data_IF_225291712141
#
_entry.id   IF_225291712141
#
_cell.length_a   1.000
_cell.length_b   1.000
_cell.length_c   1.000
_cell.angle_alpha   90.00
_cell.angle_beta   90.00
_cell.angle_gamma   90.00
#
_symmetry.space_group_name_H-M   'P 1'
#
loop_
_entity.id
_entity.type
_entity.pdbx_description
1 polymer ?
#
# COMPACT_ATOMS: atom_id res chain seq x y z
N UNK A 1 26.70 -12.57 44.42
CA UNK A 1 25.69 -13.58 43.28
C UNK A 1 25.59 -12.52 42.09
N UNK A 2 25.74 -12.61 40.87
CA UNK A 2 25.96 -11.55 39.96
C UNK A 2 24.64 -11.84 39.29
N UNK A 3 23.80 -10.82 39.42
CA UNK A 3 21.96 -11.08 38.82
C UNK A 3 22.46 -10.92 37.49
N UNK A 4 22.81 -11.69 36.50
CA UNK A 4 22.83 -11.47 34.79
C UNK A 4 21.73 -10.80 34.41
N UNK A 5 21.25 -9.49 33.63
CA UNK A 5 20.04 -9.05 33.49
C UNK A 5 19.65 -9.39 32.26
N UNK A 6 18.71 -10.38 32.15
CA UNK A 6 18.38 -10.85 30.41
C UNK A 6 17.46 -9.79 29.65
N UNK A 7 18.70 -9.46 28.65
CA UNK A 7 18.20 -8.56 27.55
C UNK A 7 16.93 -9.18 26.85
N UNK A 8 15.68 -8.90 27.02
CA UNK A 8 13.99 -9.33 26.95
C UNK A 8 14.69 -8.61 25.06
N UNK A 9 14.03 -9.75 24.26
CA UNK A 9 14.05 -9.61 22.85
C UNK A 9 12.75 -9.25 22.49
N UNK A 10 11.97 -8.39 23.23
CA UNK A 10 10.73 -7.79 23.33
C UNK A 10 10.85 -6.25 22.77
N UNK A 11 10.90 -6.09 21.60
CA UNK A 11 10.55 -4.47 20.99
C UNK A 11 9.37 -3.44 22.11
N UNK A 12 8.91 -4.66 22.74
CA UNK A 12 7.92 -3.20 23.21
C UNK A 12 8.27 -2.96 25.12
N UNK A 13 9.53 -3.39 24.85
CA UNK A 13 10.14 -3.06 26.23
C UNK A 13 9.84 -1.24 26.34
N UNK A 14 9.89 -0.33 27.37
CA UNK A 14 10.00 1.03 27.47
C UNK A 14 11.41 1.51 27.14
N UNK A 15 11.53 2.62 25.98
CA UNK A 15 12.43 3.20 25.31
C UNK A 15 13.20 2.34 24.17
N UNK A 16 13.11 1.18 23.59
CA UNK A 16 13.66 0.72 22.92
C UNK A 16 13.26 0.55 21.38
N UNK A 17 11.87 1.11 20.91
CA UNK A 17 11.05 1.07 19.98
C UNK A 17 10.95 2.52 19.28
N UNK A 18 12.09 2.61 18.36
CA UNK A 18 12.28 3.05 17.50
C UNK A 18 11.15 3.42 16.43
N UNK A 19 9.82 3.82 15.93
CA UNK A 19 9.36 3.92 14.77
C UNK A 19 10.49 4.34 13.45
N UNK A 20 10.40 3.16 12.67
CA UNK A 20 11.52 3.42 11.31
C UNK A 20 10.56 4.46 10.97
N UNK A 21 11.78 5.61 9.95
CA UNK A 21 11.56 7.17 9.74
C UNK A 21 10.74 6.54 8.07
N UNK A 22 10.37 5.75 7.35
CA UNK A 22 9.99 5.15 6.37
C UNK A 22 9.29 3.92 6.65
N UNK A 23 8.01 3.24 6.30
CA UNK A 23 7.42 2.42 6.26
C UNK A 23 6.31 2.08 4.95
N UNK A 24 6.04 1.17 4.61
CA UNK A 24 5.11 1.43 3.26
C UNK A 24 4.49 -0.34 3.58
N UNK A 25 3.41 -0.37 2.52
CA UNK A 25 2.99 -1.56 2.23
C UNK A 25 3.25 -1.60 0.65
N UNK A 26 3.24 -2.87 -0.04
CA UNK A 26 3.58 -2.90 -1.37
C UNK A 26 2.89 -4.32 -2.17
N UNK A 27 2.68 -3.71 -3.15
CA UNK A 27 2.07 -4.75 -4.31
C UNK A 27 2.78 -5.24 -5.46
N UNK A 28 3.58 -6.26 -5.43
CA UNK A 28 4.19 -6.68 -6.19
C UNK A 28 3.31 -8.02 -7.25
N UNK A 29 4.10 -7.88 -8.77
CA UNK A 29 3.59 -8.35 -9.49
C UNK A 29 4.89 -9.55 -10.08
N UNK A 30 4.47 -10.69 -10.63
CA UNK A 30 5.69 -11.61 -10.91
C UNK A 30 5.18 -11.42 -12.49
N UNK A 31 6.50 -11.59 -12.46
CA UNK A 31 7.04 -11.55 -14.20
C UNK A 31 7.57 -13.04 -14.92
N UNK A 32 7.23 -13.80 -14.05
CA UNK A 32 7.63 -15.35 -14.44
C UNK A 32 7.48 -15.48 -15.84
N UNK A 33 6.16 -15.45 -16.08
CA UNK A 33 5.65 -15.39 -17.39
C UNK A 33 4.68 -14.44 -18.09
N UNK A 34 4.99 -13.80 -19.47
CA UNK A 34 4.20 -12.35 -20.33
C UNK A 34 2.88 -12.31 -19.25
N UNK A 35 1.96 -13.67 -18.99
CA UNK A 35 0.89 -13.45 -18.29
C UNK A 35 0.64 -13.81 -17.08
N UNK A 36 1.45 -13.51 -16.75
CA UNK A 36 1.17 -13.49 -14.79
C UNK A 36 0.29 -12.90 -14.48
N UNK A 37 -0.81 -13.24 -13.64
CA UNK A 37 -1.40 -12.42 -12.59
C UNK A 37 -1.14 -12.88 -11.12
N UNK A 38 -0.14 -12.96 -10.79
CA UNK A 38 0.29 -13.68 -9.70
C UNK A 38 1.01 -12.09 -8.69
N UNK A 39 -0.15 -11.95 -8.17
CA UNK A 39 0.51 -10.89 -7.02
C UNK A 39 1.15 -11.28 -6.21
N UNK A 40 1.38 -10.70 -4.99
CA UNK A 40 2.02 -10.57 -3.34
C UNK A 40 2.20 -9.17 -2.71
N UNK A 41 1.25 -9.08 -1.47
CA UNK A 41 1.15 -8.15 -0.49
C UNK A 41 2.28 -7.95 0.44
N UNK A 42 3.32 -7.60 0.68
CA UNK A 42 3.58 -7.11 1.99
C UNK A 42 4.17 -5.80 2.62
N UNK A 43 5.11 -5.62 3.57
CA UNK A 43 5.89 -4.44 4.23
C UNK A 43 6.86 -4.36 4.96
N UNK A 44 7.20 -3.10 4.65
CA UNK A 44 8.52 -3.12 4.50
C UNK A 44 9.43 -1.29 4.99
N UNK A 45 10.42 -1.55 5.71
CA UNK A 45 10.73 -0.16 6.05
C UNK A 45 11.53 0.23 4.89
N UNK A 46 12.27 -0.72 4.43
CA UNK A 46 13.40 -0.59 2.83
C UNK A 46 12.39 -1.49 1.65
N UNK A 47 11.91 -0.86 1.19
CA UNK A 47 11.28 -1.18 -0.46
C UNK A 47 12.19 -1.74 -1.35
N UNK A 48 13.76 -1.28 -1.37
CA UNK A 48 14.33 -1.55 -2.37
C UNK A 48 15.62 -2.88 -1.93
N UNK A 49 15.54 -2.99 -0.70
CA UNK A 49 16.48 -4.20 -0.45
C UNK A 49 15.62 -5.42 -0.28
N UNK A 50 14.08 -4.90 0.25
CA UNK A 50 13.17 -6.03 0.04
C UNK A 50 12.76 -6.63 -1.24
N UNK A 51 12.90 -5.77 -2.16
CA UNK A 51 12.67 -6.52 -3.72
C UNK A 51 13.65 -7.57 -4.33
N UNK A 52 15.28 -7.02 -3.62
CA UNK A 52 16.29 -7.77 -4.14
C UNK A 52 15.92 -9.28 -3.12
N UNK A 53 15.57 -9.04 -1.83
CA UNK A 53 15.92 -10.15 -0.97
C UNK A 53 14.25 -11.05 -2.04
N UNK A 54 13.09 -10.21 -2.11
CA UNK A 54 11.83 -11.41 -2.59
C UNK A 54 12.18 -12.11 -4.24
N UNK A 55 13.80 -11.30 -5.33
CA UNK A 55 14.30 -12.04 -6.45
C UNK A 55 15.42 -12.50 -6.20
N UNK A 56 16.04 -13.24 -4.76
CA UNK A 56 16.83 -13.89 -4.30
C UNK A 56 18.28 -13.51 -4.41
N UNK A 57 18.46 -12.31 -4.95
CA UNK A 57 19.82 -11.46 -4.62
C UNK A 57 20.10 -11.09 -3.56
N UNK A 58 19.57 -11.11 -2.29
CA UNK A 58 19.22 -10.94 -0.88
C UNK A 58 18.37 -12.01 0.04
N UNK A 59 19.57 -12.59 0.86
CA UNK A 59 18.62 -13.63 2.07
C UNK A 59 17.80 -12.94 2.76
N UNK A 60 16.81 -14.08 2.64
CA UNK A 60 15.66 -13.45 4.17
C UNK A 60 14.43 -12.85 3.42
N UNK A 61 13.83 -13.52 1.89
CA UNK A 61 13.06 -13.33 0.96
C UNK A 61 11.85 -14.04 1.56
N UNK A 62 10.97 -13.65 1.18
CA UNK A 62 9.75 -14.33 1.91
C UNK A 62 9.46 -15.82 1.02
N UNK A 63 9.41 -16.90 2.03
CA UNK A 63 8.70 -17.96 1.54
C UNK A 63 8.22 -18.42 -0.04
N UNK A 64 7.00 -17.75 0.33
CA UNK A 64 5.86 -17.27 -0.53
C UNK A 64 6.67 -17.06 -2.38
N UNK A 65 7.23 -16.23 -2.15
CA UNK A 65 8.26 -15.60 -3.26
C UNK A 65 9.22 -15.67 -3.56
N UNK A 66 9.97 -16.97 -2.86
CA UNK A 66 11.05 -18.08 -3.10
C UNK A 66 10.76 -18.02 -4.69
N UNK A 67 9.67 -18.57 -5.52
CA UNK A 67 9.23 -19.13 -6.21
C UNK A 67 8.64 -17.85 -7.73
N UNK A 68 8.78 -17.84 -8.83
CA UNK A 68 7.85 -16.83 -10.00
C UNK A 68 8.59 -15.69 -9.72
N UNK A 69 9.93 -15.77 -9.50
CA UNK A 69 10.57 -14.44 -10.00
C UNK A 69 10.99 -14.26 -11.58
N UNK A 70 11.46 -13.15 -12.03
CA UNK A 70 11.58 -12.17 -11.07
C UNK A 70 10.15 -11.58 -10.65
N UNK A 71 10.29 -10.72 -9.87
CA UNK A 71 9.00 -9.89 -8.93
C UNK A 71 9.22 -8.45 -9.10
N UNK A 72 8.54 -7.73 -9.65
CA UNK A 72 8.25 -6.08 -9.90
C UNK A 72 7.38 -5.62 -9.27
N UNK A 73 7.99 -4.39 -8.64
CA UNK A 73 7.15 -3.87 -7.62
C UNK A 73 6.13 -2.93 -8.46
N UNK A 74 4.24 -2.78 -8.34
CA UNK A 74 3.73 -2.43 -8.67
C UNK A 74 3.11 -1.01 -8.40
N UNK A 75 2.99 -0.95 -7.08
CA UNK A 75 2.58 -0.06 -5.94
C UNK A 75 2.93 -0.03 -4.63
N UNK A 76 3.16 0.92 -4.00
CA UNK A 76 3.25 1.25 -2.60
C UNK A 76 2.39 2.58 -2.18
N UNK A 77 2.14 2.01 -0.95
CA UNK A 77 1.42 3.03 0.25
C UNK A 77 2.04 3.30 1.25
N UNK A 78 2.10 4.31 1.70
CA UNK A 78 3.42 4.56 2.56
C UNK A 78 2.62 6.36 3.13
N UNK A 79 3.41 6.47 4.40
CA UNK A 79 2.88 7.71 5.63
C UNK A 79 2.85 6.87 6.81
N UNK A 80 2.05 7.78 7.52
CA UNK A 80 2.31 7.70 9.16
C UNK A 80 1.17 6.20 9.37
N UNK A 81 1.24 5.01 8.29
CA UNK A 81 1.01 3.73 8.51
C UNK A 81 0.84 2.72 9.73
N UNK A 82 -0.55 2.27 10.02
CA UNK A 82 -0.33 1.39 10.44
C UNK A 82 -0.62 -0.24 9.57
N UNK A 83 1.09 -0.05 9.18
CA UNK A 83 1.36 -0.84 8.16
C UNK A 83 0.97 -2.59 8.26
N UNK A 84 0.95 -3.16 9.09
CA UNK A 84 0.21 -4.57 9.35
C UNK A 84 -1.39 -4.80 9.31
N UNK A 85 -1.74 -3.40 10.26
CA UNK A 85 -3.17 -3.73 10.13
C UNK A 85 -3.98 -3.72 8.56
N UNK A 86 -2.94 -2.81 7.69
CA UNK A 86 -2.87 -2.34 6.53
C UNK A 86 -3.08 -3.37 5.68
N UNK A 87 -1.88 -4.11 5.54
CA UNK A 87 -1.09 -5.65 4.47
C UNK A 87 -1.91 -6.25 5.11
N UNK A 88 -2.46 -6.60 6.09
CA UNK A 88 -3.63 -7.78 6.30
C UNK A 88 -4.99 -7.53 5.83
N UNK A 89 -5.44 -6.08 5.97
CA UNK A 89 -6.78 -5.71 5.65
C UNK A 89 -6.62 -6.00 3.68
N UNK A 90 -5.43 -5.48 2.92
CA UNK A 90 -4.97 -5.47 1.78
C UNK A 90 -4.88 -7.13 1.15
N UNK A 91 -3.84 -7.76 2.05
CA UNK A 91 -4.03 -9.46 1.66
C UNK A 91 -5.37 -10.10 1.45
N UNK A 92 -6.02 -9.81 2.37
CA UNK A 92 -7.61 -10.61 3.21
C UNK A 92 -8.70 -9.13 2.21
N UNK A 93 -8.86 -8.86 1.52
CA UNK A 93 -10.13 -7.77 1.05
C UNK A 93 -11.06 -8.12 1.73
N UNK A 94 -11.36 -9.76 0.85
CA UNK A 94 -13.23 -10.42 1.38
C UNK A 94 -13.07 -10.73 3.14
N UNK A 95 -12.64 -10.38 3.74
CA UNK A 95 -12.10 -10.75 5.19
C UNK A 95 -12.22 -9.19 5.98
N UNK A 96 -11.59 -8.35 5.77
CA UNK A 96 -11.03 -6.86 6.22
C UNK A 96 -12.95 -6.36 6.56
N UNK A 97 -12.87 -6.39 7.94
CA UNK A 97 -14.03 -5.31 8.79
C UNK A 97 -13.83 -3.70 7.85
N UNK A 98 -12.76 -3.54 7.53
CA UNK A 98 -12.72 -1.91 6.45
C UNK A 98 -13.39 -1.91 5.67
N UNK A 99 -13.25 -3.01 5.15
CA UNK A 99 -13.96 -3.14 3.49
C UNK A 99 -15.27 -3.66 3.59
N UNK A 100 -16.44 -3.29 4.76
CA UNK A 100 -17.58 -3.61 4.65
C UNK A 100 -18.44 -2.20 4.63
N UNK A 101 -19.23 -2.67 3.58
CA UNK A 101 -20.65 -1.09 3.57
C UNK A 101 -21.70 -1.62 4.32
N UNK A 102 -22.72 -1.23 4.72
CA UNK A 102 -24.10 -1.23 5.17
C UNK A 102 -24.85 -1.73 3.65
N UNK A 103 -25.99 -2.59 4.12
CA UNK A 103 -27.04 -2.84 3.13
C UNK A 103 -27.95 -2.49 3.49
N UNK A 104 -28.61 -3.05 4.76
CA UNK A 104 -29.79 -2.31 5.78
C UNK A 104 -29.06 -2.29 7.03
N UNK A 105 -30.19 -1.85 7.78
CA UNK A 105 -29.78 -1.92 9.17
C UNK A 105 -30.49 -3.29 9.99
N UNK A 106 -29.14 -4.19 10.81
CA UNK A 106 -28.03 -3.79 11.04
C UNK A 106 -27.12 -5.11 9.86
N UNK A 107 -27.44 -5.24 8.79
CA UNK A 107 -26.50 -5.73 7.76
C UNK A 107 -25.56 -5.29 7.19
N UNK A 108 -24.65 -6.00 7.14
CA UNK A 108 -23.46 -5.45 6.17
C UNK A 108 -22.61 -6.38 5.43
N UNK A 109 -22.14 -5.91 4.31
CA UNK A 109 -21.85 -7.19 3.35
C UNK A 109 -20.18 -6.45 2.98
N UNK A 110 -19.26 -7.52 2.96
CA UNK A 110 -18.02 -7.08 1.90
C UNK A 110 -18.37 -6.70 0.68
N UNK A 111 -17.17 -5.78 0.40
CA UNK A 111 -17.45 -5.59 -0.91
C UNK A 111 -16.66 -6.21 -1.94
N UNK A 112 -15.73 -7.27 -1.19
CA UNK A 112 -14.69 -7.54 -2.20
C UNK A 112 -15.15 -9.20 -2.04
N UNK A 113 -15.77 -10.44 -2.71
CA UNK A 113 -15.68 -11.29 -2.53
C UNK A 113 -14.84 -12.24 -2.65
N UNK A 114 -14.45 -13.58 -2.16
CA UNK A 114 -13.41 -14.54 -2.68
C UNK A 114 -14.36 -15.18 -4.02
N UNK A 115 -13.06 -14.70 -5.03
CA UNK A 115 -13.45 -15.55 -6.32
C UNK A 115 -11.89 -15.58 -6.80
N UNK A 116 -11.83 -15.97 -8.33
CA UNK A 116 -10.62 -16.77 -8.92
C UNK A 116 -9.32 -15.23 -9.39
N UNK A 117 -10.04 -14.33 -9.09
CA UNK A 117 -9.54 -12.83 -9.75
C UNK A 117 -8.67 -12.06 -8.70
N UNK A 118 -9.34 -12.41 -7.60
CA UNK A 118 -8.88 -11.60 -6.29
C UNK A 118 -7.26 -11.12 -5.70
N UNK A 119 -6.90 -12.24 -6.78
CA UNK A 119 -5.22 -11.62 -6.91
C UNK A 119 -4.65 -11.21 -7.85
N UNK A 120 -5.62 -10.63 -8.89
CA UNK A 120 -4.94 -9.78 -9.86
C UNK A 120 -4.37 -8.57 -9.49
N UNK A 121 -3.83 -7.70 -10.44
CA UNK A 121 -3.34 -6.32 -9.77
C UNK A 121 -4.26 -5.24 -9.68
N UNK A 122 -5.23 -5.64 -10.93
CA UNK A 122 -6.52 -4.62 -10.86
C UNK A 122 -7.24 -4.79 -9.49
N UNK A 123 -7.74 -5.68 -9.32
CA UNK A 123 -7.95 -6.04 -7.58
C UNK A 123 -7.53 -5.70 -6.75
N UNK A 124 -6.24 -5.91 -6.44
CA UNK A 124 -5.21 -5.17 -5.63
C UNK A 124 -5.10 -3.74 -5.73
N UNK A 125 -4.95 -3.08 -6.40
CA UNK A 125 -5.15 -2.12 -6.96
C UNK A 125 -6.45 -1.03 -6.51
N UNK A 126 -7.35 -1.83 -6.87
CA UNK A 126 -8.82 -1.08 -5.91
C UNK A 126 -8.94 -1.33 -4.75
N UNK A 127 -8.03 -2.69 -4.20
CA UNK A 127 -8.40 -2.36 -2.57
C UNK A 127 -7.76 -1.63 -1.99
N UNK A 128 -6.55 -1.44 -2.87
CA UNK A 128 -5.73 -0.40 -1.62
C UNK A 128 -6.70 0.60 -1.99
N UNK A 129 -7.24 1.75 -3.05
CA UNK A 129 -8.23 3.17 -3.28
C UNK A 129 -9.24 2.67 -2.27
N UNK A 130 -9.88 1.49 -2.34
CA UNK A 130 -10.98 1.16 -1.29
C UNK A 130 -9.90 1.54 0.49
N UNK A 131 -9.68 0.72 0.61
CA UNK A 131 -8.45 0.82 1.85
C UNK A 131 -8.34 2.61 2.28
N UNK A 132 -7.57 3.56 1.64
CA UNK A 132 -7.30 4.77 2.05
C UNK A 132 -8.72 5.70 2.40
N UNK A 133 -9.66 5.17 1.60
CA UNK A 133 -10.97 5.44 2.18
C UNK A 133 -11.74 5.16 3.02
N UNK A 134 -11.00 3.99 3.66
CA UNK A 134 -12.18 3.29 4.80
C UNK A 134 -11.44 3.80 6.21
N UNK A 135 -12.40 4.23 7.13
CA UNK A 135 -11.58 4.34 8.48
C UNK A 135 -10.62 2.68 8.75
N UNK A 136 -9.98 3.13 9.99
CA UNK A 136 -9.07 4.01 10.26
C UNK A 136 -8.07 4.68 8.88
N UNK A 137 -8.24 4.32 7.57
CA UNK A 137 -6.46 4.80 7.03
C UNK A 137 -7.16 5.79 6.16
N UNK A 138 -8.59 6.30 6.41
CA UNK A 138 -8.79 7.90 5.95
C UNK A 138 -8.59 8.71 6.23
N UNK A 139 -8.26 8.89 8.01
CA UNK A 139 -7.82 9.89 8.77
C UNK A 139 -6.04 9.69 8.91
N UNK A 140 -4.95 8.87 8.43
CA UNK A 140 -3.85 8.96 8.28
C UNK A 140 -3.05 9.55 6.68
N UNK A 141 -1.70 10.51 7.14
CA UNK A 141 -1.22 10.86 6.31
C UNK A 141 -0.78 9.84 4.71
N UNK A 142 -1.26 9.04 4.52
CA UNK A 142 -1.29 8.20 3.70
C UNK A 142 -0.52 8.68 1.58
N UNK A 143 -0.08 8.25 1.39
CA UNK A 143 0.75 8.21 0.18
C UNK A 143 0.80 7.01 -0.75
N UNK A 144 0.36 7.25 -1.89
CA UNK A 144 0.45 6.09 -3.27
C UNK A 144 1.48 5.93 -4.00
N UNK A 145 2.12 5.82 -4.03
CA UNK A 145 2.97 5.81 -5.40
C UNK A 145 3.08 4.66 -6.24
N UNK A 146 2.78 4.71 -7.66
CA UNK A 146 2.43 3.62 -8.81
C UNK A 146 3.69 3.74 -9.59
N UNK A 147 4.24 2.23 -10.02
CA UNK A 147 5.09 2.10 -10.49
C UNK A 147 5.25 1.24 -11.87
N UNK A 148 3.71 1.35 -12.60
CA UNK A 148 2.84 0.87 -13.76
C UNK A 148 1.78 1.90 -14.07
N UNK A 149 0.96 2.15 -15.10
CA UNK A 149 0.24 3.00 -15.87
C UNK A 149 -0.97 2.13 -15.01
N UNK A 150 -1.17 0.75 -15.60
CA UNK A 150 -2.19 0.02 -14.87
C UNK A 150 -2.69 0.45 -13.39
N UNK A 151 -1.48 0.43 -12.27
CA UNK A 151 -2.30 0.63 -10.97
C UNK A 151 -2.24 1.79 -10.63
N UNK A 152 -1.60 2.79 -11.71
CA UNK A 152 -1.77 4.53 -11.63
C UNK A 152 -3.61 4.83 -11.79
N UNK A 153 -3.21 4.39 -13.11
CA UNK A 153 -4.72 4.66 -14.07
C UNK A 153 -5.91 4.50 -12.83
N UNK A 154 -5.84 3.12 -12.09
CA UNK A 154 -7.11 2.49 -11.40
C UNK A 154 -7.27 2.96 -10.24
N UNK A 155 -6.05 3.65 -9.69
CA UNK A 155 -6.25 4.13 -8.09
C UNK A 155 -6.07 5.83 -8.39
N UNK A 156 -5.83 6.25 -9.27
CA UNK A 156 -5.70 7.74 -9.40
C UNK A 156 -7.52 8.18 -9.47
N UNK A 157 -8.01 6.88 -10.61
CA UNK A 157 -9.74 7.36 -10.83
C UNK A 157 -10.11 7.28 -9.48
N UNK A 158 -9.90 5.82 -8.92
CA UNK A 158 -10.66 5.40 -7.54
C UNK A 158 -10.63 6.92 -6.77
N UNK A 159 -9.62 7.12 -6.33
CA UNK A 159 -9.45 8.21 -5.44
C UNK A 159 -9.99 9.36 -5.61
N UNK A 160 -9.72 9.89 -6.94
CA UNK A 160 -10.79 11.33 -7.49
C UNK A 160 -12.06 10.46 -7.15
N UNK A 161 -12.54 9.79 -7.43
CA UNK A 161 -14.14 9.71 -6.95
C UNK A 161 -15.16 10.42 -5.60
N UNK A 162 -15.48 11.67 -6.11
CA UNK A 162 -15.86 12.25 -4.62
C UNK A 162 -17.36 12.24 -4.67
N UNK A 163 -17.91 11.54 -5.83
CA UNK A 163 -19.30 11.83 -5.88
C UNK A 163 -19.87 10.26 -6.43
N UNK A 164 -20.69 10.06 -5.58
CA UNK A 164 -21.35 8.12 -5.78
C UNK A 164 -22.07 8.50 -7.28
N UNK A 165 -22.07 9.42 -8.02
CA UNK A 165 -22.74 9.61 -9.31
C UNK A 165 -21.83 9.87 -10.35
N UNK A 166 -20.33 9.77 -10.39
CA UNK A 166 -19.78 9.88 -11.19
C UNK A 166 -19.60 8.61 -11.90
N UNK A 167 -19.94 8.34 -13.13
CA UNK A 167 -20.14 7.15 -13.98
C UNK A 167 -18.76 6.92 -14.48
N UNK A 168 -18.45 5.76 -13.74
CA UNK A 168 -17.02 4.66 -13.78
C UNK A 168 -16.91 4.26 -15.71
N UNK A 169 -17.36 4.39 -16.61
CA UNK A 169 -17.12 4.50 -17.52
C UNK A 169 -16.35 5.22 -18.10
N UNK A 170 -16.27 6.24 -17.45
CA UNK A 170 -14.71 7.51 -18.17
C UNK A 170 -13.50 7.11 -17.92
N UNK A 171 -13.40 6.24 -16.98
CA UNK A 171 -12.18 5.60 -16.13
C UNK A 171 -11.60 4.20 -16.80
N UNK A 172 -11.94 3.69 -17.39
CA UNK A 172 -11.36 2.82 -18.57
C UNK A 172 -12.16 1.38 -18.34
N UNK A 173 -12.59 0.92 -19.51
CA UNK A 173 -13.40 -0.07 -20.16
C UNK A 173 -12.93 -1.73 -19.28
N UNK A 174 -11.37 -1.71 -18.51
CA UNK A 174 -10.47 -2.69 -18.31
C UNK A 174 -10.54 -3.06 -16.85
N UNK A 175 -11.97 -1.81 -16.08
CA UNK A 175 -12.16 -1.94 -14.70
C UNK A 175 -13.60 -3.01 -14.34
N UNK A 176 -13.48 -3.10 -13.29
CA UNK A 176 -14.38 -4.08 -12.44
C UNK A 176 -15.35 -2.62 -12.40
N UNK A 177 -16.44 -2.03 -13.09
CA UNK A 177 -16.87 -1.14 -12.49
C UNK A 177 -18.45 -1.51 -11.42
N UNK A 178 -18.70 -2.95 -11.55
CA UNK A 178 -19.50 -2.88 -9.94
C UNK A 178 -18.51 -3.11 -8.94
N UNK A 179 -17.34 -3.37 -8.67
CA UNK A 179 -16.59 -3.62 -7.88
C UNK A 179 -15.97 -1.62 -7.35
N UNK A 180 -16.13 -1.12 -8.32
CA UNK A 180 -15.54 0.17 -7.88
C UNK A 180 -16.55 1.05 -8.08
N UNK A 181 -18.19 0.56 -8.25
CA UNK A 181 -19.72 1.54 -7.76
C UNK A 181 -19.76 1.16 -6.34
N UNK A 182 -19.27 0.38 -5.80
CA UNK A 182 -19.10 -0.22 -4.25
C UNK A 182 -18.20 -0.05 -3.74
N UNK A 183 -17.09 0.53 -4.34
CA UNK A 183 -15.97 1.44 -3.10
C UNK A 183 -16.42 2.69 -3.19
N UNK A 184 -16.85 3.41 -3.72
CA UNK A 184 -17.88 4.71 -4.09
C UNK A 184 -18.95 4.50 -2.84
N UNK A 185 -19.38 3.88 -2.33
CA UNK A 185 -20.26 3.82 -0.80
C UNK A 185 -19.07 3.98 0.46
N UNK A 186 -17.81 3.96 0.25
CA UNK A 186 -17.19 4.42 1.53
C UNK A 186 -16.55 5.97 1.43
N UNK A 187 -16.65 6.57 2.20
CA UNK A 187 -16.19 7.53 2.24
C UNK A 187 -15.18 8.56 1.38
N UNK A 188 -15.28 9.59 0.79
CA UNK A 188 -14.38 10.33 -0.49
C UNK A 188 -12.79 10.06 0.30
N UNK A 189 -11.94 10.04 -0.30
CA UNK A 189 -10.37 10.02 0.09
C UNK A 189 -10.16 11.12 0.58
N UNK A 190 -9.00 11.10 1.78
CA UNK A 190 -8.35 12.42 2.41
C UNK A 190 -7.80 13.48 0.72
N UNK A 191 -8.41 14.50 1.17
CA UNK A 191 -7.77 15.42 0.49
C UNK A 191 -6.68 15.91 -0.20
N UNK A 192 -5.98 15.54 0.64
CA UNK A 192 -4.26 15.39 1.03
C UNK A 192 -3.57 14.16 0.61
N UNK A 193 -3.60 13.10 -0.05
CA UNK A 193 -3.96 11.71 -0.14
C UNK A 193 -3.58 11.90 -1.83
N UNK A 194 -1.68 12.21 -1.77
CA UNK A 194 -1.42 12.13 -3.05
C UNK A 194 -1.10 11.00 -3.65
N UNK A 195 -1.50 10.65 -4.90
CA UNK A 195 -1.44 9.45 -5.97
C UNK A 195 -0.25 9.51 -7.05
N UNK A 196 0.97 9.40 -7.22
CA UNK A 196 2.19 9.90 -8.02
C UNK A 196 2.46 8.77 -8.91
N UNK A 197 2.99 8.68 -10.12
CA UNK A 197 3.60 8.14 -11.27
C UNK A 197 4.73 7.97 -11.18
N UNK A 198 5.76 6.87 -11.41
CA UNK A 198 7.19 6.75 -11.32
C UNK A 198 7.44 5.58 -12.07
N UNK A 199 8.03 5.36 -13.69
CA UNK A 199 7.61 4.78 -14.72
C UNK A 199 9.18 4.25 -14.51
N UNK A 200 10.28 4.98 -13.99
CA UNK A 200 11.83 4.34 -13.69
C UNK A 200 12.32 3.08 -13.18
N UNK A 201 10.59 2.91 -12.06
CA UNK A 201 10.93 1.60 -11.16
C UNK A 201 11.75 1.79 -9.58
N UNK A 202 11.79 0.99 -8.77
CA UNK A 202 11.89 1.08 -7.65
C UNK A 202 13.26 1.18 -7.06
N UNK A 203 14.02 0.62 -8.53
CA UNK A 203 15.48 0.66 -8.57
C UNK A 203 16.35 1.72 -9.33
N UNK A 204 15.39 2.59 -9.79
CA UNK A 204 16.36 3.57 -10.72
C UNK A 204 15.57 4.96 -10.04
N UNK A 205 14.80 5.01 -9.16
CA UNK A 205 13.99 6.42 -8.37
C UNK A 205 14.74 7.07 -7.27
N UNK A 206 16.09 6.48 -7.59
CA UNK A 206 17.22 7.66 -6.17
C UNK A 206 18.12 8.06 -7.33
N UNK A 207 18.34 9.72 -7.07
CA UNK A 207 19.49 9.84 -6.87
C UNK A 207 20.52 9.61 -5.37
N UNK A 208 22.04 9.61 -5.31
CA UNK A 208 22.28 9.34 -4.03
C UNK A 208 21.99 10.64 -2.81
N UNK A 209 21.59 10.01 -1.87
CA UNK A 209 22.20 11.76 -0.56
C UNK A 209 23.70 11.11 -0.64
N UNK A 210 24.59 13.02 -0.84
CA UNK A 210 26.09 12.46 -0.52
C UNK A 210 26.15 12.10 0.97
N UNK A 211 25.35 12.30 2.35
CA UNK A 211 25.44 12.18 3.60
C UNK A 211 25.87 10.61 4.24
N UNK A 212 24.82 9.87 3.55
CA UNK A 212 25.11 8.53 4.09
C UNK A 212 25.42 7.33 3.29
N UNK A 213 25.34 7.50 2.00
CA UNK A 213 25.99 6.36 1.44
C UNK A 213 25.46 5.44 1.50
N UNK A 214 24.05 5.50 1.67
CA UNK A 214 22.58 4.41 1.37
C UNK A 214 21.86 4.72 0.23
N UNK A 215 21.76 3.85 -0.18
CA UNK A 215 20.26 4.36 -1.78
C UNK A 215 19.19 4.40 -0.96
N UNK A 216 18.59 5.62 -0.82
CA UNK A 216 17.18 6.05 -0.10
C UNK A 216 16.55 6.34 -0.89
N UNK A 217 15.14 5.84 -1.24
CA UNK A 217 14.22 6.20 -2.49
C UNK A 217 14.04 7.55 -1.65
N UNK A 218 14.06 8.59 -2.54
CA UNK A 218 14.14 9.77 -2.47
C UNK A 218 13.18 10.60 -0.88
N UNK A 219 13.75 10.88 0.15
CA UNK A 219 12.70 10.89 1.43
C UNK A 219 12.48 12.38 1.25
N UNK A 220 13.42 13.23 0.38
CA UNK A 220 13.41 14.77 0.84
C UNK A 220 11.87 15.38 0.15
N UNK A 221 10.77 14.24 -0.22
CA UNK A 221 9.74 14.72 -0.01
C UNK A 221 9.29 14.52 1.50
N UNK A 222 10.04 15.54 2.26
CA UNK A 222 9.72 15.20 3.87
C UNK A 222 8.75 16.31 3.93
N UNK A 223 8.45 16.92 2.87
CA UNK A 223 7.56 18.40 3.03
C UNK A 223 6.23 18.30 3.81
N UNK A 224 5.78 16.99 3.66
CA UNK A 224 4.88 16.33 4.76
C UNK A 224 4.77 15.94 6.31
N UNK A 225 6.22 15.92 6.58
CA UNK A 225 6.56 16.54 7.88
C UNK A 225 6.30 17.83 8.56
N UNK A 226 6.12 18.49 7.68
CA UNK A 226 6.24 20.20 8.12
C UNK A 226 4.98 20.74 8.24
N UNK A 227 4.10 20.44 7.91
CA UNK A 227 2.53 20.80 7.86
C UNK A 227 2.24 21.29 9.60
N UNK A 228 3.10 21.93 10.26
CA UNK A 228 2.48 22.59 11.46
C UNK A 228 2.72 23.80 11.07
N UNK A 229 1.76 25.00 10.57
CA UNK A 229 1.31 26.12 11.22
C UNK A 229 0.23 26.80 10.48
N UNK A 230 -0.74 26.44 11.17
CA UNK A 230 -2.12 27.07 11.34
C UNK A 230 -1.25 28.70 11.90
N UNK A 231 -1.80 29.33 10.38
CA UNK A 231 -1.57 30.91 11.05
C UNK A 231 -2.85 31.46 11.68
N UNK A 232 -2.95 31.67 13.42
CA UNK A 232 -4.26 32.53 13.93
C UNK A 232 -4.38 33.60 13.39
N UNK A 233 -5.58 33.71 13.14
CA UNK A 233 -6.36 34.82 12.76
C UNK A 233 -7.64 34.46 13.25
#
# INVERSE_FOLDING_TARGET
MVTVEKKSKSTVAEGNHSYPPFYCCYLLKSLATPNSQRTYVGSTPNPQRRIRQHNGELKQGAWKTSRFRPWEVQMIVYGKLTALQFEWAWQNPDKSRHLRVAVSDPEYQYVFKRDAHRNRVERKAIAAAALVRAAPFVRLPLHIRCFSTETFDITSAVVSLRDPCLRLSCISDKINHRLVEQVTQFAPADPSLQVSMDLKGMLNSVLPSEETGEAFLDLNDTRFRTSRNRPSL
#
